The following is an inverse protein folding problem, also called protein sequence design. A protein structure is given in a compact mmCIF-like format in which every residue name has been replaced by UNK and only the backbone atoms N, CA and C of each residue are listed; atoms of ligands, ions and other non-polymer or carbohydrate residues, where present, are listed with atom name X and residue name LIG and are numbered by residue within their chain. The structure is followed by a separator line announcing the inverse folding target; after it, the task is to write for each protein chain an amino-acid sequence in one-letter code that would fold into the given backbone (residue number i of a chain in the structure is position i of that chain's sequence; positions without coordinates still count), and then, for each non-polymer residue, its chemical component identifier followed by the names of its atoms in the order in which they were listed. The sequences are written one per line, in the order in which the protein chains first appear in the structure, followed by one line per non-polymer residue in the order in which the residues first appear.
data_IF_585952749221
#
_entry.id   IF_585952749221
#
_cell.length_a   1.000
_cell.length_b   1.000
_cell.length_c   1.000
_cell.angle_alpha   90.00
_cell.angle_beta   90.00
_cell.angle_gamma   90.00
#
_symmetry.space_group_name_H-M   'P 1'
#
loop_
_entity.id
_entity.type
_entity.pdbx_description
1 polymer ?
#
# COMPACT_ATOMS: atom_id res chain seq x y z
N UNK A 1 -13.15 13.20 8.50
CA UNK A 1 -12.07 14.42 8.05
C UNK A 1 -10.88 13.78 7.10
N UNK A 2 -10.61 13.60 6.17
CA UNK A 2 -9.61 13.40 5.34
C UNK A 2 -8.48 14.47 5.41
N UNK A 3 -7.46 14.50 6.31
CA UNK A 3 -6.12 15.33 6.45
C UNK A 3 -5.95 15.22 4.89
N UNK A 4 -5.56 16.52 4.29
CA UNK A 4 -5.37 17.02 3.02
C UNK A 4 -3.69 17.00 3.06
N UNK A 5 -3.12 16.42 3.80
CA UNK A 5 -1.79 16.13 3.86
C UNK A 5 -1.60 15.08 2.34
N UNK A 6 -0.91 15.66 0.85
CA UNK A 6 -0.58 14.86 -0.18
C UNK A 6 0.45 14.35 0.39
N UNK A 7 0.76 12.47 -0.13
CA UNK A 7 1.55 11.61 0.16
C UNK A 7 2.47 11.94 -0.33
N UNK A 8 3.55 12.42 0.39
CA UNK A 8 5.07 13.23 0.07
C UNK A 8 6.10 12.14 -1.16
N UNK A 9 6.86 12.48 -1.44
CA UNK A 9 7.80 11.89 -2.94
C UNK A 9 7.86 10.63 -2.54
N UNK A 10 7.51 9.41 -3.40
CA UNK A 10 7.56 7.49 -3.62
C UNK A 10 9.09 7.79 -2.79
N UNK A 11 9.45 6.74 -2.47
CA UNK A 11 11.23 6.82 -1.45
C UNK A 11 11.47 5.77 -3.48
N UNK A 12 12.80 7.00 -3.24
CA UNK A 12 13.69 6.07 -4.57
C UNK A 12 14.53 5.20 -3.90
N UNK A 13 14.96 4.63 -4.75
CA UNK A 13 16.37 3.75 -4.51
C UNK A 13 17.85 4.89 -4.57
N UNK A 14 19.07 4.51 -4.73
CA UNK A 14 20.41 5.25 -5.03
C UNK A 14 20.41 5.31 -6.28
N UNK A 15 19.48 4.69 -7.11
CA UNK A 15 19.85 4.80 -8.53
C UNK A 15 18.74 5.51 -9.25
N UNK A 16 18.56 5.91 -8.11
CA UNK A 16 17.07 7.13 -8.64
C UNK A 16 15.74 6.29 -9.05
N UNK A 17 15.86 5.39 -9.22
CA UNK A 17 14.79 4.32 -9.86
C UNK A 17 13.82 4.98 -8.10
N UNK A 18 12.17 3.99 -8.86
CA UNK A 18 11.30 3.59 -7.86
C UNK A 18 11.45 2.47 -6.72
N UNK A 19 11.40 2.52 -5.16
CA UNK A 19 11.79 1.99 -4.64
C UNK A 19 10.45 1.09 -4.68
N UNK A 20 10.68 -0.19 -5.26
CA UNK A 20 9.16 -1.34 -5.34
C UNK A 20 9.84 -2.50 -4.55
N UNK A 21 10.54 -2.09 -3.39
CA UNK A 21 11.12 -2.96 -2.20
C UNK A 21 9.49 -3.17 -1.14
N UNK A 22 9.19 -2.06 -1.11
CA UNK A 22 8.18 -1.98 -0.65
C UNK A 22 6.69 -2.42 -1.10
N UNK A 23 6.95 -2.41 -2.16
CA UNK A 23 5.36 -3.22 -2.85
C UNK A 23 5.47 -4.28 -2.96
N UNK A 24 4.18 -5.27 -2.38
CA UNK A 24 3.40 -6.62 -2.86
C UNK A 24 3.37 -6.50 -4.89
N UNK A 25 4.72 -7.29 -4.73
CA UNK A 25 4.10 -7.82 -6.15
C UNK A 25 3.25 -9.46 -6.28
N UNK A 26 2.47 -8.96 -7.20
CA UNK A 26 1.48 -10.34 -7.52
C UNK A 26 1.92 -11.41 -7.44
N UNK A 27 3.22 -11.67 -8.13
CA UNK A 27 3.58 -13.18 -7.41
C UNK A 27 4.50 -13.38 -6.13
N UNK A 28 4.37 -12.64 -5.44
CA UNK A 28 4.66 -12.66 -3.44
C UNK A 28 3.23 -12.07 -2.78
N UNK A 29 2.18 -11.93 -3.50
CA UNK A 29 0.81 -11.61 -2.83
C UNK A 29 0.78 -12.97 -2.15
N UNK A 30 0.57 -14.73 -2.47
CA UNK A 30 1.00 -15.44 -2.21
C UNK A 30 1.47 -15.80 -0.87
N UNK A 31 2.77 -14.55 -1.01
CA UNK A 31 3.49 -15.61 0.72
C UNK A 31 3.11 -14.22 1.87
N UNK A 32 1.21 -14.12 1.82
CA UNK A 32 1.11 -13.15 2.59
C UNK A 32 -0.22 -13.43 2.70
N UNK A 33 -0.99 -13.58 4.04
CA UNK A 33 -2.28 -13.95 4.78
C UNK A 33 -3.40 -13.11 3.78
N UNK A 34 -4.34 -13.38 3.31
CA UNK A 34 -5.64 -12.91 2.65
C UNK A 34 -5.96 -12.39 3.79
N UNK A 35 -6.02 -11.19 4.17
CA UNK A 35 -6.73 -9.91 5.22
C UNK A 35 -8.47 -10.99 5.25
N UNK A 36 -9.35 -11.32 6.47
CA UNK A 36 -10.36 -11.16 6.25
C UNK A 36 -10.86 -9.88 5.34
N UNK A 37 -12.59 -10.19 4.65
CA UNK A 37 -13.02 -9.31 4.35
C UNK A 37 -13.77 -7.93 5.10
N UNK A 38 -12.97 -6.64 5.06
CA UNK A 38 -14.00 -5.89 6.08
C UNK A 38 -15.47 -5.84 5.62
N UNK A 39 -16.51 -6.33 7.18
CA UNK A 39 -17.45 -6.00 7.27
C UNK A 39 -17.76 -4.45 7.37
N UNK A 40 -18.24 -3.62 6.44
CA UNK A 40 -18.55 -2.39 6.78
C UNK A 40 -19.78 -2.51 7.43
N UNK A 41 -20.37 -1.51 8.34
CA UNK A 41 -21.80 -1.03 9.86
C UNK A 41 -22.52 -0.64 8.39
N UNK A 42 -23.69 -0.89 8.35
CA UNK A 42 -24.92 0.13 7.48
C UNK A 42 -24.91 1.84 8.04
N UNK A 43 -24.21 2.08 6.95
CA UNK A 43 -24.17 3.89 7.30
C UNK A 43 -22.89 4.38 7.44
N UNK A 44 -21.69 3.50 7.81
CA UNK A 44 -20.07 3.88 7.66
C UNK A 44 -19.82 4.58 6.34
#
# INVERSE_FOLDING_TARGET
MFTNIKPGPKPKREDGQDDRRRHVNPPSEKKHPTLPPHKHKPGD
#
